data_IF_462832568017
#
_entry.id   IF_462832568017
#
_cell.length_a   1.000
_cell.length_b   1.000
_cell.length_c   1.000
_cell.angle_alpha   90.00
_cell.angle_beta   90.00
_cell.angle_gamma   90.00
#
_symmetry.space_group_name_H-M   'P 1'
#
loop_
_entity.id
_entity.type
_entity.pdbx_description
1 polymer ?
#
# COMPACT_ATOMS: atom_id res chain seq x y z
N UNK A 1 19.36 -27.72 29.40
CA UNK A 1 19.58 -28.29 28.28
C UNK A 1 19.17 -27.93 26.46
N UNK A 2 19.30 -26.91 26.20
CA UNK A 2 18.62 -26.37 25.00
C UNK A 2 19.31 -27.05 24.10
N UNK A 3 17.58 -27.19 23.23
CA UNK A 3 17.71 -27.99 21.42
C UNK A 3 18.49 -27.41 20.74
N UNK A 4 19.22 -28.37 20.19
CA UNK A 4 20.67 -27.91 19.10
C UNK A 4 19.94 -27.39 17.56
N UNK A 5 18.55 -27.28 17.57
CA UNK A 5 17.74 -27.26 16.80
C UNK A 5 18.11 -25.22 15.90
N UNK A 6 18.61 -24.89 16.16
CA UNK A 6 18.71 -23.36 15.64
C UNK A 6 20.12 -23.02 15.45
N UNK A 7 20.93 -23.53 15.92
CA UNK A 7 22.21 -23.07 16.05
C UNK A 7 23.13 -22.14 14.68
N UNK A 8 22.27 -22.66 13.50
CA UNK A 8 22.62 -22.46 12.09
C UNK A 8 22.20 -20.81 11.83
N UNK A 9 21.48 -20.29 12.54
CA UNK A 9 21.19 -19.15 12.41
C UNK A 9 22.14 -17.81 12.91
N UNK A 10 23.17 -17.97 13.62
CA UNK A 10 24.34 -17.08 14.94
C UNK A 10 25.13 -17.48 14.12
N UNK A 11 25.27 -18.21 12.88
CA UNK A 11 26.13 -18.49 12.03
C UNK A 11 27.11 -17.39 10.83
N UNK A 12 27.37 -16.36 11.74
CA UNK A 12 28.00 -14.52 10.74
C UNK A 12 28.58 -14.98 9.81
N UNK A 13 28.33 -16.54 9.26
CA UNK A 13 29.55 -16.68 7.63
C UNK A 13 28.64 -15.64 6.87
N UNK A 14 29.18 -14.39 7.18
CA UNK A 14 29.06 -13.53 6.03
C UNK A 14 30.11 -13.91 4.63
N UNK A 15 30.37 -14.45 3.84
CA UNK A 15 30.99 -14.95 2.77
C UNK A 15 30.92 -13.46 2.41
N UNK A 16 31.80 -12.87 1.87
CA UNK A 16 31.45 -11.45 0.91
C UNK A 16 31.56 -12.33 -0.46
N UNK A 17 29.91 -13.05 -0.34
CA UNK A 17 29.66 -12.89 -2.07
C UNK A 17 28.81 -11.36 -2.07
N UNK A 18 29.76 -11.12 -3.33
CA UNK A 18 29.99 -9.78 -4.19
C UNK A 18 28.45 -10.25 -5.32
N UNK A 19 27.49 -10.07 -4.73
CA UNK A 19 26.36 -10.33 -5.76
C UNK A 19 27.26 -9.38 -6.98
N UNK A 20 27.64 -10.22 -7.58
CA UNK A 20 27.81 -9.76 -9.06
C UNK A 20 26.67 -10.44 -10.25
N UNK A 21 25.21 -10.81 -9.81
CA UNK A 21 24.17 -10.31 -10.19
C UNK A 21 23.88 -9.16 -11.36
N UNK A 22 24.86 -9.39 -12.26
CA UNK A 22 24.55 -8.80 -13.83
C UNK A 22 23.44 -9.64 -13.96
N UNK A 23 22.23 -8.34 -14.01
CA UNK A 23 20.97 -8.98 -14.21
C UNK A 23 21.16 -8.92 -15.86
N UNK A 24 20.88 -9.85 -16.69
CA UNK A 24 21.63 -10.33 -17.66
C UNK A 24 19.57 -9.81 -18.14
N UNK A 25 18.88 -8.81 -18.01
CA UNK A 25 17.93 -8.58 -18.62
C UNK A 25 17.98 -8.24 -20.09
N UNK A 26 17.41 -8.68 -21.25
CA UNK A 26 17.42 -7.97 -22.26
C UNK A 26 15.82 -7.82 -22.66
N UNK A 27 15.33 -6.45 -22.23
CA UNK A 27 14.15 -6.25 -22.38
C UNK A 27 13.47 -6.74 -23.91
N UNK A 28 12.18 -6.82 -24.28
CA UNK A 28 11.70 -7.05 -25.64
C UNK A 28 12.50 -5.75 -26.83
N UNK A 29 12.75 -4.64 -26.00
CA UNK A 29 12.74 -3.65 -26.87
C UNK A 29 14.26 -3.12 -26.36
N UNK A 30 14.94 -3.35 -26.25
CA UNK A 30 16.85 -3.11 -25.75
C UNK A 30 17.01 -1.16 -25.88
N UNK A 31 16.61 -1.10 -27.48
CA UNK A 31 17.24 -0.10 -27.76
C UNK A 31 15.92 1.19 -27.27
N UNK A 32 14.83 0.96 -27.57
CA UNK A 32 13.80 1.68 -26.97
C UNK A 32 13.45 1.73 -25.45
N UNK A 33 14.14 0.51 -24.48
CA UNK A 33 13.94 1.21 -23.06
C UNK A 33 14.97 1.74 -23.03
N UNK A 34 16.51 2.07 -23.73
CA UNK A 34 17.29 2.63 -23.24
C UNK A 34 17.37 4.47 -24.19
N UNK A 35 16.48 4.07 -24.79
CA UNK A 35 15.83 5.60 -25.50
C UNK A 35 15.23 6.38 -24.70
N UNK A 36 13.90 5.62 -23.67
CA UNK A 36 13.49 5.71 -22.82
C UNK A 36 13.79 6.66 -21.41
N UNK A 37 14.88 5.86 -20.90
CA UNK A 37 15.88 6.16 -19.94
C UNK A 37 16.45 7.16 -19.91
N UNK A 38 17.34 7.14 -20.90
CA UNK A 38 17.83 8.24 -21.37
C UNK A 38 17.40 9.71 -21.84
N UNK A 39 16.04 9.51 -22.03
CA UNK A 39 15.15 10.69 -22.12
C UNK A 39 14.59 11.09 -21.10
N UNK A 40 14.14 9.80 -19.89
CA UNK A 40 13.87 10.64 -18.65
C UNK A 40 14.90 11.06 -18.34
N UNK A 41 16.56 10.70 -17.52
CA UNK A 41 17.18 11.49 -17.46
C UNK A 41 17.48 12.64 -17.98
N UNK A 42 17.27 12.83 -19.31
CA UNK A 42 17.45 14.08 -19.98
C UNK A 42 15.95 14.97 -19.86
N UNK A 43 14.90 14.61 -19.36
CA UNK A 43 13.92 15.59 -18.63
C UNK A 43 13.97 15.90 -17.56
N UNK A 44 14.58 15.45 -16.51
CA UNK A 44 14.43 15.63 -15.25
C UNK A 44 15.53 16.49 -14.75
N UNK A 45 16.67 16.45 -15.72
CA UNK A 45 17.64 18.00 -15.83
C UNK A 45 16.91 19.38 -16.30
N UNK A 46 15.98 19.00 -16.83
CA UNK A 46 15.12 20.35 -17.90
C UNK A 46 14.48 20.34 -16.41
N UNK A 47 14.15 21.76 -16.25
CA UNK A 47 12.64 22.49 -15.73
C UNK A 47 11.19 22.28 -16.23
N UNK A 48 10.48 21.82 -15.69
CA UNK A 48 9.22 21.32 -15.71
C UNK A 48 8.61 22.61 -16.17
N UNK A 49 8.00 22.70 -17.67
CA UNK A 49 7.24 24.28 -18.12
C UNK A 49 6.25 24.54 -17.01
N UNK A 50 5.99 25.28 -17.29
CA UNK A 50 4.72 25.86 -15.97
C UNK A 50 3.24 26.19 -17.09
N UNK A 51 2.72 25.87 -16.80
CA UNK A 51 1.62 26.04 -17.53
C UNK A 51 0.30 26.18 -16.72
N UNK A 52 -0.65 27.20 -17.20
CA UNK A 52 -1.58 27.68 -16.30
C UNK A 52 -3.19 26.81 -15.99
N UNK A 53 -3.21 26.94 -14.85
CA UNK A 53 -5.29 25.72 -14.98
C UNK A 53 -5.78 26.07 -16.23
N UNK A 54 -5.99 26.88 -16.24
CA UNK A 54 -6.73 27.37 -17.76
C UNK A 54 -6.25 26.33 -18.53
N UNK A 55 -5.16 26.20 -19.29
CA UNK A 55 -4.45 24.99 -20.51
C UNK A 55 -5.33 23.93 -20.00
N UNK A 56 -4.90 23.52 -18.38
CA UNK A 56 -5.67 22.20 -18.95
C UNK A 56 -6.85 21.85 -18.36
N UNK A 57 -7.74 23.04 -18.40
CA UNK A 57 -8.82 22.45 -18.45
C UNK A 57 -9.71 23.25 -19.39
N UNK A 58 -8.73 23.51 -20.80
CA UNK A 58 -9.21 24.01 -22.38
C UNK A 58 -8.83 22.87 -22.64
N UNK A 59 -7.79 21.98 -22.57
CA UNK A 59 -7.68 20.41 -23.06
C UNK A 59 -8.58 19.29 -22.75
N UNK A 60 -8.99 19.74 -21.62
CA UNK A 60 -9.68 18.54 -20.75
C UNK A 60 -11.13 18.79 -21.72
N UNK A 61 -11.48 20.05 -21.61
CA UNK A 61 -12.88 20.30 -22.31
C UNK A 61 -12.66 20.28 -24.03
N UNK A 62 -11.97 19.98 -24.71
CA UNK A 62 -11.34 20.05 -26.13
C UNK A 62 -11.54 18.56 -26.26
N UNK A 63 -11.10 17.80 -25.73
CA UNK A 63 -11.04 16.38 -26.16
C UNK A 63 -11.94 15.80 -25.06
N UNK A 64 -12.96 16.80 -24.35
CA UNK A 64 -13.68 15.54 -23.50
C UNK A 64 -13.49 14.34 -22.47
N UNK A 65 -12.27 15.41 -21.60
CA UNK A 65 -11.51 14.58 -21.00
C UNK A 65 -12.42 14.70 -19.39
N UNK A 66 -12.67 13.81 -18.60
CA UNK A 66 -13.71 13.85 -17.68
C UNK A 66 -12.86 13.00 -16.77
N UNK A 67 -13.10 13.17 -15.55
CA UNK A 67 -12.97 12.72 -14.16
C UNK A 67 -14.06 11.68 -13.81
N UNK A 68 -14.25 10.02 -13.73
CA UNK A 68 -15.19 9.26 -13.55
C UNK A 68 -14.24 8.91 -11.76
N UNK A 69 -15.46 8.46 -10.95
CA UNK A 69 -15.01 7.40 -10.08
C UNK A 69 -15.81 6.42 -9.86
N UNK A 70 -14.80 5.42 -9.39
CA UNK A 70 -15.48 3.81 -9.43
C UNK A 70 -15.87 4.09 -8.31
N UNK A 71 -17.46 3.32 -7.98
CA UNK A 71 -18.32 3.33 -6.83
C UNK A 71 -18.02 1.51 -6.30
N UNK A 72 -17.15 1.98 -4.86
CA UNK A 72 -17.39 -0.01 -4.35
C UNK A 72 -18.33 0.26 -3.18
N UNK A 73 -18.76 -1.40 -3.79
CA UNK A 73 -19.76 -1.74 -2.13
C UNK A 73 -19.04 -1.67 -0.68
N UNK A 74 -20.03 -0.19 -0.12
CA UNK A 74 -19.72 -0.42 0.88
C UNK A 74 -20.46 -1.16 2.00
N UNK A 75 -19.69 -2.17 2.98
CA UNK A 75 -20.11 -2.90 3.72
C UNK A 75 -21.10 -2.02 4.93
N UNK A 76 -22.05 -2.07 5.39
CA UNK A 76 -22.58 -1.34 6.15
C UNK A 76 -22.87 -2.34 7.70
N UNK A 77 -21.88 -2.33 8.72
CA UNK A 77 -21.81 -2.91 10.53
C UNK A 77 -22.63 -1.83 10.83
N UNK A 78 -23.97 -2.85 11.28
CA UNK A 78 -24.63 -1.73 12.62
C UNK A 78 -23.62 -1.84 13.68
N UNK A 79 -22.97 -1.03 14.22
CA UNK A 79 -22.23 -0.55 15.42
C UNK A 79 -23.08 0.00 16.04
N UNK A 80 -24.61 -0.22 16.49
CA UNK A 80 -25.12 0.41 17.56
C UNK A 80 -26.21 -0.38 17.62
N UNK A 81 -26.34 -1.83 17.33
CA UNK A 81 -26.96 -3.12 18.03
C UNK A 81 -26.56 -2.87 19.36
N UNK A 82 -27.44 -3.42 20.07
CA UNK A 82 -27.89 -3.42 21.77
C UNK A 82 -26.70 -4.79 21.92
N UNK A 83 -26.58 -5.82 21.32
CA UNK A 83 -25.81 -6.91 21.23
C UNK A 83 -24.39 -6.83 21.50
N UNK A 84 -23.99 -5.92 20.33
CA UNK A 84 -22.58 -5.21 20.35
C UNK A 84 -22.09 -4.54 21.39
N UNK A 85 -23.04 -3.44 21.97
CA UNK A 85 -22.85 -2.40 22.61
C UNK A 85 -22.48 -3.64 23.69
N UNK A 86 -23.32 -4.30 24.56
CA UNK A 86 -23.05 -4.87 25.87
C UNK A 86 -22.23 -5.89 25.63
N UNK A 87 -21.51 -6.40 24.68
CA UNK A 87 -20.17 -6.94 24.30
C UNK A 87 -19.29 -6.55 24.71
N UNK A 88 -19.13 -4.88 24.05
CA UNK A 88 -17.90 -3.80 24.09
C UNK A 88 -17.60 -3.59 25.72
N UNK A 89 -19.35 -3.48 26.29
CA UNK A 89 -18.72 -3.10 27.72
C UNK A 89 -18.50 -4.39 28.75
N UNK A 90 -18.68 -5.75 28.54
CA UNK A 90 -18.18 -6.85 29.32
C UNK A 90 -16.39 -6.80 28.81
N UNK A 91 -15.83 -6.40 27.81
CA UNK A 91 -14.71 -6.94 27.65
C UNK A 91 -13.80 -5.73 28.47
N UNK A 92 -14.24 -4.32 28.19
CA UNK A 92 -14.03 -2.99 29.09
C UNK A 92 -14.11 -4.02 30.17
N UNK A 93 -15.15 -3.83 30.70
CA UNK A 93 -14.77 -4.59 32.57
C UNK A 93 -14.31 -5.58 32.91
N UNK A 94 -13.49 -6.88 32.21
CA UNK A 94 -12.90 -7.86 31.72
C UNK A 94 -11.16 -6.81 31.71
N UNK A 95 -10.69 -6.12 30.59
CA UNK A 95 -9.94 -5.63 30.62
C UNK A 95 -9.55 -4.31 31.88
N UNK A 96 -10.42 -4.19 32.51
CA UNK A 96 -10.15 -2.99 33.60
C UNK A 96 -9.58 -3.63 34.65
N UNK A 97 -9.26 -5.15 35.04
CA UNK A 97 -8.47 -5.83 35.89
C UNK A 97 -6.82 -5.60 35.81
N UNK A 98 -6.06 -5.39 34.34
CA UNK A 98 -5.20 -5.19 33.96
C UNK A 98 -4.52 -3.67 33.55
N UNK A 99 -3.32 -3.51 34.02
CA UNK A 99 -2.96 -2.09 34.01
C UNK A 99 -2.66 -2.17 31.88
N UNK A 100 -2.50 -0.86 31.86
CA UNK A 100 -2.78 -0.10 30.48
C UNK A 100 -1.52 -1.28 29.65
N UNK A 101 -0.28 -0.98 30.11
CA UNK A 101 0.71 -1.93 29.10
C UNK A 101 0.75 -3.29 29.19
N UNK A 102 -0.27 -3.63 29.61
CA UNK A 102 -0.44 -5.64 29.61
C UNK A 102 -1.81 -5.42 28.70
N UNK A 103 -2.58 -4.42 27.88
CA UNK A 103 -3.84 -4.23 27.45
C UNK A 103 -2.99 -3.89 25.79
N UNK A 104 -3.28 -5.30 25.30
CA UNK A 104 -2.62 -5.05 23.48
C UNK A 104 -3.81 -5.20 22.61
N UNK A 105 -4.06 -4.41 21.52
CA UNK A 105 -4.66 -4.23 20.22
C UNK A 105 -4.21 -5.05 19.44
N UNK A 106 -4.39 -5.75 18.67
CA UNK A 106 -4.06 -6.86 17.34
C UNK A 106 -4.51 -6.31 16.53
N UNK A 107 -4.46 -6.01 15.58
CA UNK A 107 -5.27 -6.02 14.18
C UNK A 107 -4.33 -5.78 12.96
N UNK A 108 -4.91 -7.00 11.58
CA UNK A 108 -4.39 -7.25 10.60
C UNK A 108 -4.82 -5.90 9.33
N UNK A 109 -3.94 -5.37 8.72
CA UNK A 109 -4.32 -4.59 7.71
C UNK A 109 -3.81 -5.03 6.69
N UNK A 110 -4.22 -4.32 5.24
CA UNK A 110 -3.81 -5.05 4.05
C UNK A 110 -3.08 -3.72 3.11
N UNK A 111 -1.77 -3.40 3.37
CA UNK A 111 -1.30 -2.84 2.39
C UNK A 111 -1.23 -3.14 0.64
N UNK A 112 -1.90 -2.60 0.20
CA UNK A 112 -2.35 -2.45 -1.20
C UNK A 112 -0.94 -1.74 -2.16
N UNK A 113 -0.30 -2.40 -2.76
CA UNK A 113 0.92 -1.54 -3.05
C UNK A 113 0.29 -1.54 -4.82
N UNK A 114 -0.33 -2.79 -5.53
CA UNK A 114 -0.85 -2.27 -6.67
C UNK A 114 -2.31 -2.19 -6.99
N UNK A 115 -2.73 -1.33 -6.09
CA UNK A 115 -3.71 -0.99 -6.47
C UNK A 115 -4.65 -0.35 -7.17
N UNK A 116 -5.40 0.04 -7.71
CA UNK A 116 -5.48 1.21 -9.02
C UNK A 116 -6.43 2.29 -8.14
N UNK A 117 -6.31 3.48 -8.64
CA UNK A 117 -7.06 4.70 -8.06
C UNK A 117 -8.34 4.42 -8.46
N UNK A 118 -9.23 4.91 -7.16
CA UNK A 118 -10.71 4.68 -7.61
C UNK A 118 -11.53 6.22 -8.34
N UNK A 119 -10.87 6.79 -9.26
CA UNK A 119 -10.82 7.65 -10.08
C UNK A 119 -9.96 7.80 -10.80
N UNK A 120 -10.49 7.79 -12.39
CA UNK A 120 -9.75 8.11 -13.43
C UNK A 120 -10.28 9.02 -14.68
N UNK A 121 -9.37 9.51 -14.76
CA UNK A 121 -9.53 10.61 -16.35
C UNK A 121 -9.89 9.84 -17.73
N UNK A 122 -11.07 9.72 -18.42
CA UNK A 122 -11.42 9.61 -19.28
C UNK A 122 -12.20 10.43 -20.17
N UNK A 123 -12.18 9.98 -21.78
CA UNK A 123 -13.21 10.41 -22.44
C UNK A 123 -14.67 10.08 -22.36
N UNK A 124 -14.96 8.44 -21.93
CA UNK A 124 -16.07 7.76 -21.75
C UNK A 124 -15.73 7.33 -20.37
N UNK A 125 -16.55 6.74 -19.60
CA UNK A 125 -17.28 6.09 -18.64
C UNK A 125 -16.22 4.51 -19.17
N UNK A 126 -15.57 3.88 -18.58
CA UNK A 126 -14.91 2.78 -18.78
C UNK A 126 -15.79 1.79 -17.52
N UNK A 127 -16.26 0.47 -18.39
CA UNK A 127 -16.86 -0.55 -17.35
C UNK A 127 -16.20 -0.56 -15.93
N UNK A 128 -16.16 -1.28 -14.82
CA UNK A 128 -15.57 -1.48 -13.77
C UNK A 128 -14.76 -3.13 -14.11
N UNK A 129 -13.42 -2.61 -13.95
CA UNK A 129 -12.55 -3.64 -13.65
C UNK A 129 -12.29 -4.31 -12.46
N UNK A 130 -11.90 -5.42 -12.38
CA UNK A 130 -11.31 -6.10 -10.91
C UNK A 130 -10.62 -5.52 -10.82
N UNK A 131 -10.60 -4.87 -9.58
CA UNK A 131 -8.73 -3.90 -9.09
C UNK A 131 -8.05 -5.33 -8.77
N UNK A 132 -6.80 -4.90 -8.63
CA UNK A 132 -5.97 -5.94 -8.10
C UNK A 132 -5.84 -5.61 -6.87
N UNK A 133 -5.92 -7.22 -6.19
CA UNK A 133 -6.50 -7.29 -4.49
C UNK A 133 -4.76 -7.59 -3.67
N UNK A 134 -4.04 -7.90 -4.70
CA UNK A 134 -2.16 -7.54 -4.40
C UNK A 134 -2.42 -7.02 -2.85
N UNK A 135 -1.68 -7.43 -1.65
CA UNK A 135 -1.53 -6.69 -0.73
C UNK A 135 -0.19 -7.58 0.03
N UNK A 136 0.28 -6.71 0.66
CA UNK A 136 0.91 -7.74 1.58
C UNK A 136 -0.07 -7.36 3.27
N UNK A 137 -0.28 -8.23 3.88
CA UNK A 137 -0.64 -8.32 4.94
C UNK A 137 -0.14 -8.02 6.14
N UNK A 138 0.04 -7.18 7.03
CA UNK A 138 0.47 -6.77 8.07
C UNK A 138 -0.41 -6.95 9.23
N UNK A 139 0.53 -7.61 10.07
CA UNK A 139 0.16 -7.51 11.74
C UNK A 139 0.34 -6.72 12.60
N UNK A 140 -0.43 -5.76 13.40
CA UNK A 140 0.02 -4.47 13.89
C UNK A 140 -0.45 -4.88 15.19
N UNK A 141 0.46 -4.64 16.59
CA UNK A 141 -0.04 -4.60 17.66
C UNK A 141 0.42 -3.62 18.50
N UNK A 142 -0.28 -3.09 19.35
CA UNK A 142 0.38 -2.14 19.97
C UNK A 142 -0.20 -2.52 21.69
N UNK A 143 0.42 -1.60 22.41
CA UNK A 143 -0.34 -1.60 23.99
C UNK A 143 -1.34 -0.25 23.99
N UNK A 144 -1.93 -0.35 25.49
CA UNK A 144 -2.87 0.44 24.93
C UNK A 144 -2.74 2.19 25.88
N UNK A 145 -1.12 2.12 26.46
CA UNK A 145 -0.27 3.17 26.77
C UNK A 145 0.64 3.61 25.72
N UNK A 146 0.44 2.45 24.49
CA UNK A 146 1.26 3.38 23.49
C UNK A 146 2.75 3.42 23.22
N UNK A 147 3.54 2.86 24.39
CA UNK A 147 5.02 2.46 24.45
C UNK A 147 5.28 1.40 23.66
N UNK A 148 5.05 0.69 23.86
CA UNK A 148 5.42 -0.58 23.08
C UNK A 148 4.45 -0.70 21.61
N UNK A 149 5.28 -1.61 20.81
CA UNK A 149 4.62 -1.13 19.51
C UNK A 149 5.64 -2.06 18.01
#
# INVERSE_FOLDING_TARGET
MASSSYAYLDSNDRKDDKLDSQRNYQGDYPDLENALYLWHIQMEKKKAPKWSNGWLDRLKKRHNIKEYKLRGEGGSVDIHNEDTVKQMDNLRAECSSYALKDIFNTDKTGLFWNLQPDRYLATQQIGGGKKSKERITLVLTANADGLEN
#
